data_IF_218786721276
#
_entry.id   IF_218786721276
#
_cell.length_a   1.000
_cell.length_b   1.000
_cell.length_c   1.000
_cell.angle_alpha   90.00
_cell.angle_beta   90.00
_cell.angle_gamma   90.00
#
_symmetry.space_group_name_H-M   'P 1'
#
loop_
_entity.id
_entity.type
_entity.pdbx_description
1 polymer ?
#
# COMPACT_ATOMS: atom_id res chain seq x y z
N UNK A 1 -10.65 11.01 -1.10
CA UNK A 1 -10.81 9.36 -0.78
C UNK A 1 -9.70 9.27 -0.03
N UNK A 2 -9.25 8.78 1.25
CA UNK A 2 -7.85 8.10 1.41
C UNK A 2 -7.70 6.37 1.71
N UNK A 3 -6.90 5.79 0.83
CA UNK A 3 -6.59 4.55 0.66
C UNK A 3 -4.90 4.15 1.49
N UNK A 4 -5.30 3.35 2.47
CA UNK A 4 -3.90 2.84 3.79
C UNK A 4 -4.01 1.38 3.03
N UNK A 5 -2.72 1.25 2.12
CA UNK A 5 -2.61 -0.17 2.09
C UNK A 5 -1.58 -1.13 2.72
N UNK A 6 -1.36 -1.91 3.62
CA UNK A 6 -0.46 -2.44 4.73
C UNK A 6 -0.70 -3.74 3.74
N UNK A 7 0.77 -4.48 3.74
CA UNK A 7 1.51 -5.78 3.40
C UNK A 7 2.45 -6.08 4.31
N UNK A 8 1.88 -7.58 4.66
CA UNK A 8 2.84 -8.11 5.77
C UNK A 8 3.07 -9.36 5.21
N UNK A 9 4.03 -10.14 5.11
CA UNK A 9 5.61 -9.85 5.67
C UNK A 9 6.55 -9.23 4.67
N UNK A 10 7.86 -9.13 4.76
CA UNK A 10 7.49 -7.40 5.88
C UNK A 10 6.50 -6.86 5.68
N UNK A 11 6.35 -5.78 6.84
CA UNK A 11 5.25 -4.46 6.97
C UNK A 11 5.70 -3.56 5.95
N UNK A 12 4.94 -3.14 4.71
CA UNK A 12 4.82 -1.97 4.38
C UNK A 12 4.02 -1.44 4.34
N UNK A 13 3.70 -0.42 4.29
CA UNK A 13 2.21 0.81 4.32
C UNK A 13 2.14 1.82 3.64
N UNK A 14 1.47 1.87 2.87
CA UNK A 14 1.54 2.94 1.87
C UNK A 14 0.08 3.95 1.98
N UNK A 15 0.30 5.09 1.82
CA UNK A 15 -1.02 6.07 2.11
C UNK A 15 -1.45 6.68 0.93
N UNK A 16 -2.46 6.60 -0.02
CA UNK A 16 -2.38 7.29 -1.00
C UNK A 16 -4.17 8.12 -0.82
N UNK A 17 -3.96 9.27 -1.92
CA UNK A 17 -5.43 10.11 -2.36
C UNK A 17 -5.83 11.01 -1.20
N UNK A 18 -5.14 11.63 -0.34
CA UNK A 18 -5.26 13.09 0.13
C UNK A 18 -4.23 13.13 1.19
N UNK A 19 -3.87 14.44 0.88
CA UNK A 19 -2.65 15.00 1.90
C UNK A 19 -2.51 14.64 4.00
N UNK A 20 -1.89 13.93 4.24
CA UNK A 20 -2.03 14.10 5.76
C UNK A 20 -1.18 15.42 6.06
N UNK A 21 -1.48 16.23 7.30
CA UNK A 21 -0.38 17.07 7.70
C UNK A 21 1.04 16.13 8.89
N UNK A 22 1.93 16.99 8.70
CA UNK A 22 3.52 16.29 8.86
C UNK A 22 3.42 16.08 10.19
N UNK A 23 2.73 16.37 11.18
CA UNK A 23 2.51 16.13 12.31
C UNK A 23 1.70 14.81 12.64
N UNK A 24 1.02 14.01 11.73
CA UNK A 24 -0.08 12.91 11.39
C UNK A 24 1.07 12.31 10.78
N UNK A 25 1.91 12.59 10.00
CA UNK A 25 2.97 11.35 9.17
C UNK A 25 4.04 11.19 10.49
N UNK A 26 4.30 12.20 11.51
CA UNK A 26 5.24 12.25 11.74
C UNK A 26 4.81 10.90 13.38
N UNK A 27 3.95 10.88 13.33
CA UNK A 27 3.06 10.45 14.87
C UNK A 27 3.04 8.56 14.18
N UNK A 28 2.62 8.49 13.10
CA UNK A 28 3.06 7.45 12.35
C UNK A 28 3.96 7.05 12.35
N UNK A 29 5.02 7.17 11.83
CA UNK A 29 6.46 6.83 11.84
C UNK A 29 6.84 6.74 13.48
N UNK A 30 6.94 7.06 14.34
CA UNK A 30 7.14 6.87 15.28
C UNK A 30 6.50 5.44 15.76
N UNK A 31 4.88 5.35 15.66
CA UNK A 31 4.00 4.67 16.03
C UNK A 31 4.01 3.19 15.52
N UNK A 32 4.42 3.31 14.31
CA UNK A 32 4.38 1.98 13.67
C UNK A 32 5.11 0.78 14.11
N UNK A 33 6.47 1.06 13.92
CA UNK A 33 7.59 0.68 14.36
C UNK A 33 7.34 -0.48 15.65
N UNK A 34 6.44 0.44 16.92
CA UNK A 34 6.42 0.00 18.22
C UNK A 34 5.65 -1.38 17.84
N UNK A 35 4.50 -1.74 16.89
CA UNK A 35 3.71 -2.56 16.84
C UNK A 35 4.34 -3.54 16.20
N UNK A 36 5.49 -3.50 15.44
CA UNK A 36 5.92 -4.94 15.15
C UNK A 36 6.25 -6.13 16.34
N UNK A 37 6.35 -7.21 15.80
CA UNK A 37 6.64 -8.57 17.13
C UNK A 37 8.04 -8.62 17.02
N UNK A 38 9.00 -8.04 16.04
CA UNK A 38 10.20 -8.39 16.08
C UNK A 38 11.00 -7.09 17.03
N UNK A 39 10.04 -6.06 17.00
CA UNK A 39 10.63 -4.85 17.92
C UNK A 39 10.40 -5.14 19.56
N UNK A 40 9.85 -6.17 19.59
CA UNK A 40 10.05 -6.94 20.80
C UNK A 40 11.51 -7.68 21.54
N UNK A 41 12.54 -7.82 20.25
CA UNK A 41 13.50 -8.80 20.43
C UNK A 41 14.49 -7.16 19.77
N UNK A 42 14.70 -6.31 19.06
CA UNK A 42 15.28 -5.68 18.78
C UNK A 42 15.52 -3.90 19.32
N UNK A 43 15.84 -3.81 20.41
CA UNK A 43 16.45 -2.69 21.29
C UNK A 43 17.91 -2.56 20.80
N UNK A 44 17.76 -2.15 19.46
CA UNK A 44 19.37 -2.07 18.62
C UNK A 44 19.03 -0.26 18.21
N UNK A 45 20.16 0.77 18.07
CA UNK A 45 20.35 1.86 17.58
C UNK A 45 20.20 1.91 16.13
N UNK A 46 19.12 1.90 15.36
CA UNK A 46 18.96 1.66 14.23
C UNK A 46 17.99 3.26 14.00
N UNK A 47 18.00 3.83 12.90
CA UNK A 47 16.93 5.05 12.61
C UNK A 47 15.73 4.57 12.35
N UNK A 48 15.29 5.42 13.23
CA UNK A 48 13.64 5.23 13.07
C UNK A 48 13.09 5.00 11.41
N UNK A 49 12.36 4.14 11.22
CA UNK A 49 11.20 3.85 9.77
C UNK A 49 11.25 5.07 9.42
N UNK A 50 10.48 5.72 7.85
CA UNK A 50 10.35 7.38 7.51
C UNK A 50 9.29 6.59 6.57
N UNK A 51 8.41 7.48 6.30
CA UNK A 51 7.92 7.33 5.35
C UNK A 51 8.35 8.48 4.01
N UNK A 52 8.52 8.10 3.00
CA UNK A 52 9.13 8.36 1.41
C UNK A 52 8.11 8.54 0.72
N UNK A 53 8.22 10.04 0.59
CA UNK A 53 7.25 10.77 -0.92
C UNK A 53 7.22 9.76 -2.17
N UNK A 54 6.49 9.28 -2.66
CA UNK A 54 6.65 8.57 -3.60
C UNK A 54 5.85 9.61 -4.84
N UNK A 55 5.73 9.92 -5.67
CA UNK A 55 5.19 10.63 -6.88
C UNK A 55 4.88 9.72 -8.07
N UNK A 56 3.82 9.53 -8.56
CA UNK A 56 3.67 8.61 -9.53
C UNK A 56 3.94 9.51 -10.85
N UNK A 57 4.99 8.75 -11.51
CA UNK A 57 5.68 9.33 -12.68
C UNK A 57 5.44 7.79 -12.98
N UNK A 58 4.50 7.45 -14.21
CA UNK A 58 4.43 6.83 -15.23
C UNK A 58 5.11 6.77 -16.16
N UNK A 59 5.47 5.47 -16.83
CA UNK A 59 6.44 4.83 -17.56
C UNK A 59 6.52 4.82 -19.03
N UNK A 60 7.39 4.79 -20.03
CA UNK A 60 8.32 3.33 -20.08
C UNK A 60 10.02 3.31 -20.59
N UNK A 61 9.78 2.12 -20.84
CA UNK A 61 11.16 1.31 -21.23
C UNK A 61 12.12 2.12 -22.36
N UNK A 62 13.80 1.97 -22.01
CA UNK A 62 14.57 0.84 -22.57
C UNK A 62 15.80 1.24 -22.05
N UNK A 63 17.09 -0.07 -22.46
CA UNK A 63 17.19 -0.61 -22.98
C UNK A 63 18.57 -1.28 -23.33
N UNK A 64 18.84 -2.55 -22.98
CA UNK A 64 20.27 -3.47 -23.45
C UNK A 64 20.34 -4.29 -22.60
N UNK A 65 20.00 -6.12 -23.43
CA UNK A 65 20.08 -7.24 -25.07
C UNK A 65 20.49 -8.24 -24.38
N UNK A 66 20.07 -9.51 -24.86
CA UNK A 66 20.37 -9.78 -26.58
C UNK A 66 19.47 -11.29 -27.09
N UNK A 67 18.80 -11.55 -27.35
CA UNK A 67 18.65 -12.55 -28.84
C UNK A 67 17.75 -13.80 -28.07
N UNK A 68 17.17 -14.24 -28.18
CA UNK A 68 16.98 -15.66 -29.69
C UNK A 68 15.60 -15.57 -30.36
N UNK A 69 15.25 -16.12 -31.95
CA UNK A 69 14.24 -16.26 -32.23
C UNK A 69 13.42 -17.65 -32.39
N UNK A 70 12.07 -18.30 -32.51
CA UNK A 70 12.07 -18.81 -33.38
C UNK A 70 10.73 -18.66 -33.84
N UNK A 71 9.95 -18.26 -34.58
CA UNK A 71 8.33 -18.39 -34.85
C UNK A 71 7.65 -19.86 -35.56
N UNK A 72 6.70 -20.00 -35.12
CA UNK A 72 5.91 -20.79 -36.05
C UNK A 72 4.51 -20.28 -36.15
N UNK A 73 3.88 -19.83 -37.64
CA UNK A 73 2.38 -19.14 -37.69
C UNK A 73 1.61 -20.52 -38.03
N UNK A 74 0.11 -19.66 -37.88
CA UNK A 74 -1.16 -20.36 -38.38
C UNK A 74 -2.07 -20.54 -37.08
N UNK A 75 -3.73 -19.70 -37.14
CA UNK A 75 -4.53 -18.84 -38.38
C UNK A 75 -5.33 -19.05 -37.77
N UNK A 76 -6.65 -18.03 -38.71
CA UNK A 76 -7.28 -16.80 -37.96
C UNK A 76 -8.74 -17.60 -37.29
N UNK A 77 -9.65 -16.88 -36.42
CA UNK A 77 -11.03 -16.79 -36.27
C UNK A 77 -12.04 -16.94 -35.39
N UNK A 78 -12.26 -16.01 -34.72
CA UNK A 78 -13.83 -15.88 -34.02
C UNK A 78 -13.85 -16.21 -32.70
N UNK A 79 -13.50 -15.63 -31.57
CA UNK A 79 -14.40 -16.04 -30.74
C UNK A 79 -14.60 -14.57 -29.99
N UNK A 80 -15.70 -13.87 -30.39
CA UNK A 80 -16.27 -12.99 -29.35
C UNK A 80 -16.72 -12.62 -28.08
N UNK A 81 -16.26 -11.51 -27.47
CA UNK A 81 -17.42 -11.74 -26.25
C UNK A 81 -17.00 -11.88 -25.17
N UNK A 82 -16.36 -11.74 -24.65
CA UNK A 82 -15.99 -12.22 -22.92
C UNK A 82 -15.33 -11.10 -22.02
N UNK A 83 -13.99 -10.96 -22.39
CA UNK A 83 -12.65 -10.65 -21.47
C UNK A 83 -13.06 -8.95 -21.37
N UNK A 84 -14.61 -8.06 -21.64
CA UNK A 84 -14.71 -6.92 -21.91
C UNK A 84 -15.22 -6.51 -20.86
N UNK A 85 -15.01 -7.04 -19.38
CA UNK A 85 -15.41 -6.84 -18.15
C UNK A 85 -14.71 -6.95 -17.45
N UNK A 86 -14.55 -6.21 -16.43
CA UNK A 86 -13.53 -6.09 -15.14
C UNK A 86 -12.43 -5.38 -15.33
N UNK A 87 -11.78 -4.42 -16.13
CA UNK A 87 -10.85 -3.39 -15.99
C UNK A 87 -11.04 -2.14 -16.07
N UNK A 88 -12.25 -1.64 -16.63
CA UNK A 88 -12.92 -0.38 -16.16
C UNK A 88 -13.74 -0.17 -15.08
N UNK A 89 -12.46 0.42 -14.00
CA UNK A 89 -13.01 1.58 -12.96
C UNK A 89 -11.86 1.84 -11.87
N UNK A 90 -10.55 1.98 -12.40
CA UNK A 90 -9.57 3.05 -11.31
C UNK A 90 -9.23 4.16 -12.49
N UNK A 91 -10.52 5.07 -13.33
CA UNK A 91 -10.56 6.14 -13.65
C UNK A 91 -9.97 7.34 -12.37
N UNK A 92 -8.99 8.16 -13.17
CA UNK A 92 -8.45 9.29 -12.39
C UNK A 92 -7.13 9.03 -11.68
N UNK A 93 -5.93 9.48 -12.19
CA UNK A 93 -4.74 9.95 -11.94
C UNK A 93 -4.56 10.99 -11.69
N UNK A 94 -5.53 11.57 -10.68
CA UNK A 94 -4.83 12.92 -10.28
C UNK A 94 -3.72 13.05 -9.46
N UNK A 95 -2.14 13.68 -9.82
CA UNK A 95 -1.28 13.32 -9.26
C UNK A 95 -1.65 13.00 -7.56
N UNK A 96 -1.97 12.49 -6.92
CA UNK A 96 -2.20 11.96 -5.42
C UNK A 96 -0.41 11.34 -5.13
N UNK A 97 0.10 12.15 -3.69
CA UNK A 97 0.83 12.05 -3.25
C UNK A 97 0.76 10.84 -2.61
N UNK A 98 1.45 9.69 -2.69
CA UNK A 98 1.86 8.49 -1.74
C UNK A 98 2.66 8.11 -0.89
N UNK A 99 2.52 7.82 -0.08
CA UNK A 99 3.59 8.30 1.10
C UNK A 99 4.19 6.70 1.52
N UNK A 100 5.01 5.89 1.71
CA UNK A 100 5.25 4.43 1.52
C UNK A 100 6.27 4.40 3.17
N UNK A 101 5.94 3.40 3.61
CA UNK A 101 6.89 3.44 5.02
C UNK A 101 7.51 1.69 4.82
N UNK A 102 8.65 1.57 5.11
CA UNK A 102 8.66 0.10 4.84
C UNK A 102 9.34 -0.59 6.07
N UNK A 103 9.22 -1.19 6.82
CA UNK A 103 9.77 -2.21 7.76
C UNK A 103 10.32 -3.41 7.62
N UNK A 104 11.57 -2.71 6.64
CA UNK A 104 12.08 -4.48 5.62
C UNK A 104 12.55 -5.43 6.69
N UNK A 105 12.95 -5.45 7.63
CA UNK A 105 13.36 -5.89 8.89
C UNK A 105 12.95 -6.43 10.35
N UNK A 106 11.21 -6.32 9.78
CA UNK A 106 10.28 -6.65 11.30
C UNK A 106 9.47 -7.34 10.36
N UNK A 107 8.90 -8.18 11.57
CA UNK A 107 8.04 -9.09 11.39
C UNK A 107 6.81 -8.91 12.20
N UNK A 108 5.55 -8.75 11.62
CA UNK A 108 4.12 -8.62 12.23
C UNK A 108 3.57 -9.89 12.75
N UNK A 109 3.09 -10.46 13.73
CA UNK A 109 2.18 -11.61 13.73
C UNK A 109 0.77 -10.52 13.99
N UNK A 110 -0.47 -11.84 14.27
CA UNK A 110 -2.10 -11.51 14.01
C UNK A 110 -2.29 -10.34 14.60
N UNK A 111 -1.80 -10.49 16.15
CA UNK A 111 -1.32 -9.04 17.23
C UNK A 111 -1.00 -7.75 16.43
N UNK A 112 0.38 -8.27 16.71
CA UNK A 112 1.64 -6.58 15.92
C UNK A 112 0.11 -5.96 14.92
N UNK A 113 -0.39 -6.82 13.73
CA UNK A 113 -1.21 -6.30 12.56
C UNK A 113 -2.07 -5.77 13.06
N UNK A 114 -2.87 -6.00 14.23
CA UNK A 114 -4.04 -5.64 15.23
C UNK A 114 -3.91 -4.29 15.77
N UNK A 115 -2.50 -4.15 16.22
CA UNK A 115 -2.02 -2.98 16.87
C UNK A 115 -1.75 -1.91 15.76
N UNK A 116 -0.82 -1.99 14.64
CA UNK A 116 -0.60 -1.16 13.89
C UNK A 116 -2.19 -0.94 12.86
N UNK A 117 -2.95 -1.35 12.41
CA UNK A 117 -4.60 -1.07 12.10
C UNK A 117 -5.26 -0.12 13.00
N UNK A 118 -5.08 -0.41 14.62
CA UNK A 118 -5.81 0.65 15.22
C UNK A 118 -4.81 2.03 15.28
N UNK A 119 -3.68 1.63 15.27
CA UNK A 119 -2.53 3.19 15.26
C UNK A 119 -3.13 3.89 13.90
N UNK A 120 -2.96 3.50 13.26
CA UNK A 120 -3.31 3.98 11.68
C UNK A 120 -5.01 4.62 11.89
N UNK A 121 -6.02 3.97 12.05
CA UNK A 121 -7.43 4.09 12.37
C UNK A 121 -7.13 5.47 13.56
N UNK A 122 -6.47 5.45 14.40
CA UNK A 122 -6.70 6.67 15.01
C UNK A 122 -5.97 8.08 14.71
N UNK A 123 -4.71 7.85 14.06
CA UNK A 123 -4.12 8.70 13.28
C UNK A 123 -5.11 9.45 12.27
N UNK A 124 -5.38 8.56 11.57
CA UNK A 124 -6.78 9.33 10.26
C UNK A 124 -8.09 10.04 11.00
N UNK A 125 -8.38 9.51 11.97
CA UNK A 125 -9.77 9.87 12.67
C UNK A 125 -9.25 11.30 13.49
N UNK A 126 -7.93 11.59 14.23
CA UNK A 126 -7.95 13.09 14.47
C UNK A 126 -7.40 14.00 13.43
N UNK A 127 -6.79 13.07 12.46
CA UNK A 127 -6.55 13.84 11.30
C UNK A 127 -8.06 14.41 10.98
N UNK A 128 -8.96 13.80 10.96
CA UNK A 128 -10.70 14.21 10.38
C UNK A 128 -10.90 13.06 9.43
N UNK A 129 -10.26 12.18 8.93
CA UNK A 129 -10.87 10.84 7.92
C UNK A 129 -11.34 10.04 9.05
N UNK A 130 -12.61 9.45 8.42
CA UNK A 130 -13.59 8.49 9.24
C UNK A 130 -13.21 7.27 8.36
N UNK A 131 -13.19 6.12 8.58
CA UNK A 131 -12.86 4.85 8.94
C UNK A 131 -14.51 4.55 8.11
N UNK A 132 -14.21 3.98 6.65
CA UNK A 132 -15.56 3.28 5.76
C UNK A 132 -15.81 2.35 5.22
N UNK A 133 -14.50 1.35 4.97
CA UNK A 133 -14.66 -0.03 4.66
C UNK A 133 -13.12 -0.80 5.18
N UNK A 134 -13.33 -2.09 5.14
CA UNK A 134 -11.67 -2.36 5.10
C UNK A 134 -11.91 -3.85 4.05
N UNK A 135 -10.64 -4.39 3.61
CA UNK A 135 -10.69 -5.32 2.73
C UNK A 135 -9.16 -6.40 3.05
N UNK A 136 -9.51 -7.42 3.13
CA UNK A 136 -8.22 -7.90 3.74
C UNK A 136 -8.24 -9.58 3.00
N UNK A 137 -7.21 -9.86 2.14
CA UNK A 137 -6.77 -10.91 1.09
C UNK A 137 -5.43 -11.24 1.25
N UNK A 138 -5.35 -12.58 1.65
CA UNK A 138 -4.44 -13.42 1.63
C UNK A 138 -3.95 -14.01 0.17
N UNK A 139 -2.92 -13.11 -0.54
CA UNK A 139 -1.88 -13.65 -1.46
C UNK A 139 -1.87 -15.22 -1.65
N UNK A 140 -1.57 -15.38 -2.46
CA UNK A 140 -0.98 -17.02 -3.29
C UNK A 140 0.60 -17.53 -2.58
N UNK A 141 1.38 -16.34 -2.57
CA UNK A 141 2.81 -15.63 -2.11
C UNK A 141 2.74 -15.76 -0.67
N UNK A 142 1.63 -15.98 0.45
CA UNK A 142 1.85 -16.33 1.50
C UNK A 142 2.00 -14.14 2.56
N UNK A 143 1.74 -13.15 1.69
CA UNK A 143 1.60 -12.06 1.93
C UNK A 143 0.21 -11.57 2.26
N UNK A 144 -0.28 -11.25 3.31
CA UNK A 144 -1.40 -10.72 4.01
C UNK A 144 -1.70 -9.04 3.79
N UNK A 145 -2.82 -9.06 2.65
CA UNK A 145 -3.01 -7.48 2.00
C UNK A 145 -4.14 -7.21 2.83
N UNK A 146 -4.21 -5.92 3.61
CA UNK A 146 -5.08 -5.23 4.62
C UNK A 146 -5.29 -4.06 3.44
N UNK A 147 -6.73 -3.54 3.34
CA UNK A 147 -6.49 -1.76 2.58
C UNK A 147 -7.94 -1.64 3.54
N UNK A 148 -7.70 -0.24 4.11
CA UNK A 148 -8.54 0.55 5.12
C UNK A 148 -8.62 1.69 4.07
N UNK A 149 -10.28 1.96 3.90
CA UNK A 149 -10.77 2.99 2.82
C UNK A 149 -11.50 4.10 3.83
N UNK A 150 -10.70 5.66 4.04
CA UNK A 150 -10.93 6.17 4.74
C UNK A 150 -11.80 7.54 4.09
N UNK A 151 -12.40 8.78 4.69
CA UNK A 151 -13.60 9.58 3.56
C UNK A 151 -12.88 10.91 4.74
N UNK A 152 -12.72 11.91 4.12
CA UNK A 152 -13.16 13.43 5.33
C UNK A 152 -14.50 13.11 5.38
N UNK A 153 -13.75 13.40 6.71
CA UNK A 153 -15.27 13.58 7.86
C UNK A 153 -15.98 14.99 7.48
N UNK A 154 -16.95 15.04 6.84
CA UNK A 154 -17.31 16.86 7.02
C UNK A 154 -18.14 16.86 8.33
N UNK A 155 -17.00 17.30 9.06
CA UNK A 155 -17.56 17.99 10.57
C UNK A 155 -18.38 19.26 9.94
N UNK A 156 -19.73 18.88 10.06
CA UNK A 156 -20.73 20.17 9.84
C UNK A 156 -20.25 21.25 10.82
#
# INVERSE_FOLDING_TARGET
MLLVTCLFNPPSISIQGASLRQDTIDALQRALPKHTTTSQLTYGRQEPPKFLLTASSAHPEAETGEKKEQEKETDATTAVSAALIVRDRVQNLEEYTSLKIELGKHYCCQKGRSMMFLAIMEALEEEGFAMRSTSAVTMDNGKDVTRLFSRASSCC
#
